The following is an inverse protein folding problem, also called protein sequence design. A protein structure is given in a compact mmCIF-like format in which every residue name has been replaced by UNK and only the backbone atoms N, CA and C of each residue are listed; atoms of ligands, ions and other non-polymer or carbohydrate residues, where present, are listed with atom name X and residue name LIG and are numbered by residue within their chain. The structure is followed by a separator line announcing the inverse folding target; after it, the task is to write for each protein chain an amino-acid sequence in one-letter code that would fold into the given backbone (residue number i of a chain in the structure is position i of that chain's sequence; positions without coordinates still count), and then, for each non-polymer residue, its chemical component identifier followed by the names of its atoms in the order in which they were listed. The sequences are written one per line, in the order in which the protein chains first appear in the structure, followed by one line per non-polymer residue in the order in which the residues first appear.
data_IF_047265752422
#
_entry.id   IF_047265752422
#
_cell.length_a   1.000
_cell.length_b   1.000
_cell.length_c   1.000
_cell.angle_alpha   90.00
_cell.angle_beta   90.00
_cell.angle_gamma   90.00
#
_symmetry.space_group_name_H-M   'P 1'
#
loop_
_entity.id
_entity.type
_entity.pdbx_description
1 polymer ?
#
# COMPACT_ATOMS: atom_id res chain seq x y z
N UNK A 1 -45.98 -2.85 -8.64
CA UNK A 1 -45.70 -1.81 -9.25
C UNK A 1 -46.39 -1.41 -7.91
N UNK A 2 -45.30 0.21 -7.87
CA UNK A 2 -44.30 0.82 -8.61
C UNK A 2 -43.21 -0.58 -8.08
N UNK A 3 -41.84 0.10 -7.41
CA UNK A 3 -41.43 0.77 -6.86
C UNK A 3 -39.43 0.56 -6.51
N UNK A 4 -38.99 1.75 -6.35
CA UNK A 4 -37.70 1.57 -6.69
C UNK A 4 -37.11 2.18 -5.17
N UNK A 5 -35.68 1.67 -4.41
CA UNK A 5 -35.03 3.19 -4.05
C UNK A 5 -33.79 2.62 -4.20
N UNK A 6 -33.32 3.10 -5.22
CA UNK A 6 -31.68 2.75 -5.70
C UNK A 6 -30.72 4.29 -4.86
N UNK A 7 -30.13 3.55 -3.08
CA UNK A 7 -29.88 4.09 -2.41
C UNK A 7 -27.78 3.98 -2.95
N UNK A 8 -27.81 4.79 -3.87
CA UNK A 8 -26.20 5.17 -4.26
C UNK A 8 -25.52 5.93 -3.02
N UNK A 9 -24.14 5.94 -2.98
CA UNK A 9 -22.97 6.20 -2.06
C UNK A 9 -22.37 7.41 -2.80
N UNK A 10 -22.84 8.69 -3.48
CA UNK A 10 -22.17 9.24 -4.04
C UNK A 10 -21.21 10.29 -2.63
N UNK A 11 -20.22 11.22 -2.97
CA UNK A 11 -18.96 11.90 -2.11
C UNK A 11 -18.25 10.79 -1.08
N UNK A 12 -17.12 11.20 -1.21
CA UNK A 12 -16.24 12.06 -1.62
C UNK A 12 -14.61 12.10 -2.03
N UNK A 13 -13.91 12.33 -3.60
CA UNK A 13 -12.92 12.26 -3.85
C UNK A 13 -12.26 13.76 -2.85
N UNK A 14 -12.06 13.18 -1.63
CA UNK A 14 -10.53 14.44 -1.32
C UNK A 14 -9.29 14.32 -1.65
N UNK A 15 -9.05 14.92 -3.17
CA UNK A 15 -7.77 15.10 -2.84
C UNK A 15 -7.03 16.05 -1.63
N UNK A 16 -5.87 16.20 -1.75
CA UNK A 16 -5.19 16.71 0.00
C UNK A 16 -4.27 17.28 -1.19
N UNK A 17 -4.13 18.15 -2.19
CA UNK A 17 -2.65 19.29 -2.32
C UNK A 17 -2.62 19.96 -1.22
N UNK A 18 -1.32 20.05 -1.19
CA UNK A 18 -0.18 21.03 -0.03
C UNK A 18 0.70 21.83 -0.46
N UNK A 19 0.14 22.78 -1.20
CA UNK A 19 1.84 23.72 -1.73
C UNK A 19 2.59 24.35 -0.63
N UNK A 20 3.87 23.20 -0.28
CA UNK A 20 4.45 23.85 0.52
C UNK A 20 5.61 25.18 -0.43
N UNK A 21 4.95 25.93 -0.53
CA UNK A 21 5.89 27.58 -0.58
C UNK A 21 7.21 27.48 -0.23
N UNK A 22 8.05 27.24 -0.92
CA UNK A 22 9.82 27.69 -0.53
C UNK A 22 9.70 28.65 -0.14
N UNK A 23 10.06 29.47 0.80
CA UNK A 23 11.10 30.14 1.19
C UNK A 23 12.43 30.22 1.43
N UNK A 24 13.23 30.70 0.36
CA UNK A 24 14.44 30.56 0.59
C UNK A 24 15.61 31.93 -0.20
N UNK A 25 15.61 32.74 0.37
CA UNK A 25 16.39 33.91 0.07
C UNK A 25 17.60 33.27 -0.83
N UNK A 26 18.00 34.11 -2.14
CA UNK A 26 19.23 33.71 -2.77
C UNK A 26 20.44 34.08 -1.99
N UNK A 27 20.78 33.18 -1.74
CA UNK A 27 22.54 33.11 -0.84
C UNK A 27 23.75 32.23 -1.78
N UNK A 28 24.31 32.50 -2.45
CA UNK A 28 25.04 31.83 -3.19
C UNK A 28 26.31 31.04 -2.71
N UNK A 29 25.61 29.60 -2.10
CA UNK A 29 26.63 29.15 -1.31
C UNK A 29 26.58 27.61 -1.77
N UNK A 30 28.01 27.15 -2.43
CA UNK A 30 28.14 25.67 -2.81
C UNK A 30 27.60 24.59 -2.02
N UNK A 31 26.39 24.53 -1.84
CA UNK A 31 25.91 22.95 -1.64
C UNK A 31 25.66 21.84 -2.27
N UNK A 32 27.00 20.90 -2.07
CA UNK A 32 27.25 20.01 -2.45
C UNK A 32 26.09 19.14 -2.77
N UNK A 33 26.00 18.10 -3.61
CA UNK A 33 25.27 16.93 -3.56
C UNK A 33 24.84 16.38 -2.67
N UNK A 34 24.12 16.07 -2.32
CA UNK A 34 23.59 14.80 -1.28
C UNK A 34 22.22 14.08 -1.61
N UNK A 35 22.43 14.56 -2.69
CA UNK A 35 21.37 13.53 -3.72
C UNK A 35 21.61 11.94 -3.64
N UNK A 36 22.18 11.17 -3.13
CA UNK A 36 21.62 10.09 -2.42
C UNK A 36 20.94 9.46 -1.72
N UNK A 37 19.86 9.97 -2.24
CA UNK A 37 18.63 9.79 -1.12
C UNK A 37 18.81 8.18 -0.19
N UNK A 38 18.82 8.38 1.01
CA UNK A 38 18.71 7.06 1.58
C UNK A 38 17.01 6.39 1.64
N UNK A 39 16.64 6.18 0.54
CA UNK A 39 15.72 5.03 0.39
C UNK A 39 15.61 4.43 1.99
N UNK A 40 14.59 4.01 2.30
CA UNK A 40 14.22 3.52 3.55
C UNK A 40 14.83 1.96 3.40
N UNK A 41 15.99 1.59 4.08
CA UNK A 41 16.54 -0.18 4.29
C UNK A 41 15.69 -1.24 4.03
N UNK A 42 14.57 -0.96 4.08
CA UNK A 42 13.49 -1.60 3.68
C UNK A 42 11.75 -0.71 4.13
N UNK A 43 11.12 -1.31 3.21
CA UNK A 43 9.66 -0.96 3.58
C UNK A 43 8.58 -1.34 4.21
N UNK A 44 7.44 -1.03 4.50
CA UNK A 44 6.59 -1.84 5.21
C UNK A 44 5.28 -1.80 4.39
N UNK A 45 4.96 -2.85 4.49
CA UNK A 45 3.67 -3.22 3.18
C UNK A 45 2.33 -3.86 3.93
N UNK A 46 1.45 -3.25 4.18
CA UNK A 46 0.32 -4.61 4.60
C UNK A 46 -0.59 -5.63 3.97
N UNK A 47 -0.09 -6.21 3.83
CA UNK A 47 -0.72 -7.64 3.07
C UNK A 47 -1.87 -8.16 3.35
N UNK A 48 -2.79 -8.37 2.12
CA UNK A 48 -4.38 -8.52 2.65
C UNK A 48 -4.95 -9.95 1.92
N UNK A 49 -5.42 -10.77 2.49
CA UNK A 49 -6.08 -11.95 1.65
C UNK A 49 -7.13 -11.78 1.41
N UNK A 50 -7.04 -12.26 -0.21
CA UNK A 50 -8.43 -11.43 -0.96
C UNK A 50 -9.46 -12.09 -0.50
N UNK A 51 -9.43 -13.44 -0.04
CA UNK A 51 -10.66 -14.15 0.00
C UNK A 51 -11.14 -14.30 1.39
N UNK A 52 -10.43 -13.70 2.64
CA UNK A 52 -10.99 -13.46 4.02
C UNK A 52 -10.44 -12.26 4.56
N UNK A 53 -10.10 -11.42 4.01
CA UNK A 53 -9.82 -10.14 4.61
C UNK A 53 -8.44 -9.75 5.72
N UNK A 54 -8.26 -11.30 6.18
CA UNK A 54 -7.18 -10.64 7.21
C UNK A 54 -5.56 -10.44 6.72
N UNK A 55 -5.29 -9.17 7.27
CA UNK A 55 -4.13 -8.45 6.84
C UNK A 55 -2.91 -8.97 7.52
N UNK A 56 -1.66 -8.76 7.05
CA UNK A 56 -0.22 -9.24 7.67
C UNK A 56 0.42 -7.64 7.46
N UNK A 57 1.21 -7.33 8.48
CA UNK A 57 2.50 -6.07 8.02
C UNK A 57 3.46 -6.89 7.86
N UNK A 58 3.98 -6.48 6.86
CA UNK A 58 5.06 -7.23 5.90
C UNK A 58 6.37 -6.02 5.76
N UNK A 59 7.62 -6.17 6.03
CA UNK A 59 8.55 -5.37 6.15
C UNK A 59 9.51 -6.00 4.56
N UNK A 60 9.89 -5.17 3.35
CA UNK A 60 10.22 -5.32 2.57
C UNK A 60 11.23 -6.86 2.45
N UNK A 61 12.31 -7.15 3.60
CA UNK A 61 12.98 -7.92 3.90
C UNK A 61 12.47 -9.75 4.69
N UNK A 62 10.87 -9.58 4.60
CA UNK A 62 10.53 -10.49 5.50
C UNK A 62 9.97 -11.83 4.61
N UNK A 63 10.46 -13.27 4.73
CA UNK A 63 9.80 -13.91 4.40
C UNK A 63 8.03 -14.73 4.08
N UNK A 64 7.53 -13.89 3.50
CA UNK A 64 5.82 -13.93 3.04
C UNK A 64 5.33 -15.32 3.16
N UNK A 65 5.87 -16.14 2.82
CA UNK A 65 5.55 -17.69 3.57
C UNK A 65 5.73 -17.92 4.34
N UNK A 66 6.91 -17.59 5.41
CA UNK A 66 7.01 -17.77 7.18
C UNK A 66 5.70 -16.95 7.98
N UNK A 67 5.34 -15.97 7.21
CA UNK A 67 4.02 -15.00 7.85
C UNK A 67 2.69 -15.76 7.20
N UNK A 68 2.48 -16.78 6.80
CA UNK A 68 1.33 -17.53 6.19
C UNK A 68 0.97 -16.88 5.66
N UNK A 69 1.14 -16.11 4.75
CA UNK A 69 0.54 -15.69 3.63
C UNK A 69 1.45 -15.99 1.80
N UNK A 70 0.39 -16.26 0.72
CA UNK A 70 0.70 -17.01 -0.37
C UNK A 70 0.70 -16.09 -1.44
N UNK A 71 1.09 -15.50 -2.35
CA UNK A 71 1.42 -14.63 -3.15
C UNK A 71 0.94 -15.26 -4.39
N UNK A 72 -0.15 -15.02 -4.88
CA UNK A 72 -0.96 -15.64 -6.44
C UNK A 72 -1.08 -14.84 -7.30
N UNK A 73 -0.06 -13.77 -7.65
CA UNK A 73 0.16 -12.89 -9.06
C UNK A 73 0.76 -11.35 -8.17
N UNK A 74 0.96 -10.41 -8.72
CA UNK A 74 2.24 -9.32 -8.29
C UNK A 74 0.58 -8.17 -7.66
N UNK A 75 1.09 -8.42 -6.35
CA UNK A 75 0.12 -8.14 -5.46
C UNK A 75 -1.17 -8.58 -4.68
N UNK A 76 -0.94 -9.41 -5.13
CA UNK A 76 -2.27 -10.24 -4.83
C UNK A 76 -1.59 -11.59 -3.84
N UNK A 77 -2.35 -11.89 -2.79
CA UNK A 77 -2.39 -12.70 -1.63
C UNK A 77 -3.34 -13.33 -1.02
N UNK A 78 -3.07 -14.26 -1.06
CA UNK A 78 -4.26 -15.40 -0.02
C UNK A 78 -3.29 -15.60 1.54
N UNK A 79 -3.95 -15.62 2.84
CA UNK A 79 -3.17 -16.33 3.77
C UNK A 79 -3.21 -17.90 3.42
N UNK A 80 -2.51 -18.65 3.98
CA UNK A 80 -2.39 -19.82 3.73
C UNK A 80 -3.53 -21.10 3.84
N UNK A 81 -4.01 -20.55 4.78
CA UNK A 81 -5.55 -21.17 4.91
C UNK A 81 -6.37 -21.69 3.50
N UNK A 82 -6.51 -19.97 3.49
CA UNK A 82 -7.42 -20.12 1.70
C UNK A 82 -6.59 -20.34 0.26
N UNK A 83 -5.36 -20.34 1.13
CA UNK A 83 -4.81 -20.86 -0.37
C UNK A 83 -4.85 -22.38 -0.61
N UNK A 84 -4.48 -23.17 0.47
CA UNK A 84 -4.84 -24.70 0.86
C UNK A 84 -6.56 -24.63 0.08
N UNK A 85 -7.45 -24.18 0.75
CA UNK A 85 -8.95 -23.75 -0.02
C UNK A 85 -9.15 -23.95 -1.59
N UNK A 86 -8.27 -23.07 -1.94
CA UNK A 86 -8.00 -23.15 -3.79
C UNK A 86 -6.91 -23.70 -4.71
N UNK A 87 -6.22 -24.61 -3.79
CA UNK A 87 -5.41 -25.53 -4.41
C UNK A 87 -3.94 -24.75 -4.72
N UNK A 88 -3.46 -23.70 -4.13
CA UNK A 88 -2.74 -23.01 -4.33
C UNK A 88 -1.79 -23.59 -2.90
N UNK A 89 -0.20 -23.57 -3.35
CA UNK A 89 0.93 -24.25 -2.52
C UNK A 89 1.56 -22.75 -1.92
#
# INVERSE_FOLDING_TARGET
MPSSSSKHYDSSSSASDSDFSSDSTTATGYRHSMDSVQLPIASVEVLRCMRCARSVEATSTDDITAMGMVRIAHNLYYCERCAKMVGYK
#
